data_IF_232087585007
#
_entry.id   IF_232087585007
#
_cell.length_a   1.000
_cell.length_b   1.000
_cell.length_c   1.000
_cell.angle_alpha   90.00
_cell.angle_beta   90.00
_cell.angle_gamma   90.00
#
_symmetry.space_group_name_H-M   'P 1'
#
loop_
_entity.id
_entity.type
_entity.pdbx_description
1 polymer ?
#
# COMPACT_ATOMS: atom_id res chain seq x y z
N UNK A 1 -11.62 -15.60 -22.55
CA UNK A 1 -11.38 -13.97 -23.32
C UNK A 1 -11.07 -13.02 -21.95
N UNK A 2 -9.53 -12.36 -22.16
CA UNK A 2 -8.78 -11.97 -21.29
C UNK A 2 -7.83 -12.89 -20.61
N UNK A 3 -6.20 -12.41 -20.46
CA UNK A 3 -5.70 -11.82 -21.15
C UNK A 3 -4.53 -11.91 -20.28
N UNK A 4 -3.10 -13.03 -20.83
CA UNK A 4 -1.82 -12.76 -20.29
C UNK A 4 -1.52 -11.58 -19.22
N UNK A 5 -0.03 -12.41 -18.51
CA UNK A 5 0.60 -12.02 -18.04
C UNK A 5 0.85 -11.91 -16.46
N UNK A 6 2.11 -12.36 -15.40
CA UNK A 6 2.85 -12.81 -15.93
C UNK A 6 3.85 -12.68 -14.89
N UNK A 7 4.73 -13.41 -14.51
CA UNK A 7 6.02 -13.67 -13.16
C UNK A 7 5.76 -13.53 -11.94
N UNK A 8 5.70 -15.05 -11.30
CA UNK A 8 6.14 -15.57 -9.87
C UNK A 8 7.00 -13.86 -9.33
N UNK A 9 6.84 -13.31 -8.29
CA UNK A 9 7.15 -12.54 -7.89
C UNK A 9 7.53 -13.24 -5.92
N UNK A 10 8.90 -13.86 -6.10
CA UNK A 10 9.21 -14.36 -4.88
C UNK A 10 8.69 -13.92 -3.70
N UNK A 11 8.10 -14.68 -2.61
CA UNK A 11 8.24 -14.33 -1.28
C UNK A 11 9.68 -13.92 -0.71
N UNK A 12 9.56 -12.62 -0.50
CA UNK A 12 11.27 -12.24 0.77
C UNK A 12 10.04 -12.29 2.29
N UNK A 13 10.52 -13.21 2.46
CA UNK A 13 10.04 -13.55 3.93
C UNK A 13 11.45 -13.87 4.57
N UNK A 14 12.33 -12.39 4.74
CA UNK A 14 12.54 -12.23 6.03
C UNK A 14 12.22 -11.32 7.23
N UNK A 15 12.29 -11.65 8.74
CA UNK A 15 11.41 -11.03 9.46
C UNK A 15 10.32 -10.75 9.96
N UNK A 16 9.63 -11.35 10.76
CA UNK A 16 8.36 -10.57 11.20
C UNK A 16 8.27 -9.58 11.93
N UNK A 17 8.46 -8.20 11.19
CA UNK A 17 8.40 -7.12 11.73
C UNK A 17 6.37 -6.47 11.63
N UNK A 18 5.62 -6.27 12.61
CA UNK A 18 4.88 -5.97 12.96
C UNK A 18 3.85 -4.99 11.88
N UNK A 19 3.13 -5.57 11.01
CA UNK A 19 2.52 -4.59 10.46
C UNK A 19 2.57 -3.21 10.80
N UNK A 20 3.07 -1.74 10.11
CA UNK A 20 2.94 -0.36 10.82
C UNK A 20 1.80 -0.06 10.72
N UNK A 21 0.22 -0.65 10.03
CA UNK A 21 -0.78 -0.60 9.68
C UNK A 21 -1.73 -0.78 10.63
N UNK A 22 -1.04 -1.92 11.25
CA UNK A 22 -2.20 -2.88 12.06
C UNK A 22 -3.04 -1.55 13.11
N UNK A 23 -4.14 -1.47 13.39
CA UNK A 23 -4.83 -0.88 13.99
C UNK A 23 -4.94 0.47 13.38
N UNK A 24 -4.22 1.16 12.56
CA UNK A 24 -4.64 2.82 11.56
C UNK A 24 -6.12 2.76 10.95
N UNK A 25 -5.94 1.81 10.54
CA UNK A 25 -7.36 1.39 9.22
C UNK A 25 -8.20 0.01 9.69
N UNK A 26 -9.24 0.39 9.17
CA UNK A 26 -10.11 -0.82 8.96
C UNK A 26 -9.87 -1.58 7.79
N UNK A 27 -10.00 -2.73 8.32
CA UNK A 27 -10.07 -3.45 6.72
C UNK A 27 -11.13 -3.27 5.41
N UNK A 28 -10.05 -3.51 4.87
CA UNK A 28 -10.65 -3.22 3.81
C UNK A 28 -10.95 -1.79 3.14
N UNK A 29 -9.60 -0.82 3.65
CA UNK A 29 -9.24 0.62 3.58
C UNK A 29 -8.49 0.39 2.04
N UNK A 30 -9.23 1.32 0.57
CA UNK A 30 -8.50 1.27 -0.54
C UNK A 30 -7.51 2.38 -0.24
N UNK A 31 -6.31 2.31 -1.12
CA UNK A 31 -5.22 3.01 -0.72
C UNK A 31 -5.09 3.20 -2.38
N UNK A 32 -4.98 4.68 -2.73
CA UNK A 32 -4.14 4.86 -4.24
C UNK A 32 -3.18 5.74 -3.96
N UNK A 33 -2.38 5.60 -5.11
CA UNK A 33 -1.00 6.24 -5.57
C UNK A 33 -0.89 6.75 -7.07
N UNK A 34 -0.75 7.71 -7.42
CA UNK A 34 -0.31 8.49 -8.65
C UNK A 34 1.03 8.30 -9.09
N UNK A 35 1.36 7.73 -9.83
CA UNK A 35 2.97 7.46 -10.32
C UNK A 35 3.39 7.83 -11.91
N UNK A 36 4.29 8.21 -12.38
CA UNK A 36 4.27 8.67 -13.58
C UNK A 36 3.24 8.37 -14.41
N UNK A 37 2.48 8.90 -13.95
CA UNK A 37 0.77 8.82 -15.13
C UNK A 37 0.05 7.33 -14.91
N UNK A 38 0.84 6.52 -14.19
CA UNK A 38 -0.02 5.14 -14.10
C UNK A 38 -0.73 6.01 -12.30
N UNK A 39 -1.94 5.25 -12.43
CA UNK A 39 -2.46 4.63 -11.08
C UNK A 39 -2.01 3.46 -10.73
N UNK A 40 -2.18 3.44 -9.12
CA UNK A 40 -1.88 1.83 -8.42
C UNK A 40 -3.07 1.94 -7.27
N UNK A 41 -3.40 0.91 -7.07
CA UNK A 41 -4.17 0.44 -6.08
C UNK A 41 -3.88 -0.73 -5.28
N UNK A 42 -4.24 0.22 -3.65
CA UNK A 42 -3.91 -1.47 -3.09
C UNK A 42 -4.56 -1.09 -1.84
N UNK A 43 -4.89 -2.30 -1.55
CA UNK A 43 -5.97 -2.30 -0.19
C UNK A 43 -5.07 -2.77 1.22
N UNK A 44 -6.00 -2.31 2.21
CA UNK A 44 -4.63 -2.73 3.73
C UNK A 44 -6.28 -4.07 4.35
N UNK A 45 -5.86 -5.13 4.73
CA UNK A 45 -6.36 -6.00 5.38
C UNK A 45 -6.69 -5.66 7.06
N UNK A 46 -7.70 -6.27 7.60
CA UNK A 46 -7.18 -5.60 8.97
C UNK A 46 -6.52 -6.27 10.05
N UNK A 47 -5.43 -7.35 9.30
CA UNK A 47 -3.78 -7.28 9.88
C UNK A 47 -3.02 -6.23 9.51
N UNK A 48 -3.24 -5.16 8.92
CA UNK A 48 -2.34 -4.03 8.23
C UNK A 48 -2.09 -4.73 7.36
N UNK A 49 -2.11 -5.77 6.53
CA UNK A 49 -1.02 -6.31 5.22
C UNK A 49 -1.53 -5.63 4.17
N UNK A 50 -0.75 -4.96 3.19
CA UNK A 50 -1.16 -4.13 2.09
C UNK A 50 -1.11 -5.47 0.62
N UNK A 51 -2.23 -5.20 0.40
CA UNK A 51 -2.39 -5.82 -1.06
C UNK A 51 -2.60 -5.25 -2.36
N UNK A 52 -1.29 -4.96 -3.15
CA UNK A 52 -1.34 -4.64 -3.96
C UNK A 52 -0.61 -5.60 -5.35
N UNK A 53 -1.19 -5.38 -6.39
CA UNK A 53 -0.74 -6.11 -7.67
C UNK A 53 -0.83 -7.32 -7.62
N UNK A 54 -1.53 -7.99 -6.84
CA UNK A 54 -1.55 -9.75 -5.68
C UNK A 54 -0.59 -9.55 -5.56
N UNK A 55 0.31 -8.73 -4.68
CA UNK A 55 1.61 -8.98 -3.78
C UNK A 55 0.77 -8.68 -2.35
N UNK A 56 1.42 -9.45 -1.36
CA UNK A 56 0.81 -8.87 0.42
C UNK A 56 2.12 -8.31 0.43
N UNK A 57 1.67 -7.22 1.16
CA UNK A 57 3.29 -6.33 1.89
C UNK A 57 3.30 -6.06 3.24
N UNK A 58 3.63 -6.40 4.22
CA UNK A 58 3.87 -5.80 5.74
C UNK A 58 3.61 -4.50 5.99
N UNK A 59 4.28 -3.47 4.58
CA UNK A 59 4.83 -2.14 5.37
C UNK A 59 4.36 -1.47 3.82
N UNK A 60 3.89 -0.13 3.89
CA UNK A 60 3.60 1.03 3.20
C UNK A 60 4.89 1.42 2.32
N UNK A 61 6.19 1.29 3.15
CA UNK A 61 7.11 1.42 2.38
C UNK A 61 7.82 0.67 1.12
N UNK A 62 7.50 -0.52 1.50
CA UNK A 62 7.97 -1.82 0.54
C UNK A 62 6.59 -1.80 -0.58
N UNK A 63 5.76 -1.75 -0.05
CA UNK A 63 4.55 -1.83 -1.39
C UNK A 63 4.89 -0.41 -2.12
N UNK A 64 5.35 0.54 -2.09
CA UNK A 64 5.43 1.99 -2.99
C UNK A 64 6.86 1.83 -3.54
N UNK A 65 7.88 0.56 -2.83
CA UNK A 65 9.32 0.28 -3.42
C UNK A 65 9.11 -0.83 -4.40
N UNK A 66 8.22 -1.42 -4.18
CA UNK A 66 7.68 -2.19 -5.88
C UNK A 66 7.66 -1.74 -7.42
N UNK A 67 5.83 -0.38 -6.77
CA UNK A 67 6.09 0.32 -7.67
C UNK A 67 7.08 1.15 -8.25
N UNK A 68 7.52 1.62 -7.26
CA UNK A 68 8.64 2.65 -7.98
C UNK A 68 9.61 2.40 -8.29
N UNK A 69 10.39 1.64 -7.72
CA UNK A 69 11.73 0.41 -8.13
C UNK A 69 12.83 1.17 -7.35
N UNK A 70 12.72 2.52 -6.12
CA UNK A 70 13.55 2.56 -5.54
C UNK A 70 13.13 3.04 -3.84
N UNK A 71 14.40 3.28 -2.95
CA UNK A 71 13.78 3.83 -1.95
C UNK A 71 12.78 4.56 -1.83
N UNK A 72 11.71 4.94 -1.30
CA UNK A 72 10.65 5.54 -1.16
C UNK A 72 9.77 5.94 0.31
N UNK A 73 9.42 6.83 0.31
CA UNK A 73 8.31 6.71 1.69
C UNK A 73 7.07 6.37 1.50
N UNK A 74 6.48 5.23 1.83
CA UNK A 74 4.93 5.13 1.67
C UNK A 74 4.21 5.82 2.06
N UNK A 75 3.98 6.65 3.46
CA UNK A 75 3.20 7.35 3.83
C UNK A 75 3.21 8.98 3.31
N UNK A 76 4.05 9.24 1.91
CA UNK A 76 4.14 10.21 1.53
C UNK A 76 3.50 9.85 -0.10
N UNK A 77 3.31 8.04 -0.22
CA UNK A 77 3.68 7.88 -1.31
C UNK A 77 1.58 7.50 -1.63
N UNK A 78 1.36 6.48 -0.78
CA UNK A 78 0.10 6.33 -0.91
C UNK A 78 -0.96 7.12 -0.23
N UNK A 79 -2.48 7.19 -0.65
CA UNK A 79 -3.03 7.69 -0.29
C UNK A 79 -4.47 7.08 0.26
N UNK A 80 -5.05 7.14 1.13
CA UNK A 80 -6.69 6.60 1.48
C UNK A 80 -7.42 7.54 1.57
N UNK A 81 -8.90 7.06 1.58
CA UNK A 81 -10.06 7.78 1.26
C UNK A 81 -10.14 7.90 2.75
N UNK A 82 -10.70 9.28 3.22
CA UNK A 82 -10.69 9.56 4.52
C UNK A 82 -12.28 9.52 4.52
N UNK A 83 -12.88 9.49 6.06
CA UNK A 83 -14.54 10.09 6.09
C UNK A 83 -15.18 10.27 5.16
N UNK A 84 -14.51 11.77 4.65
CA UNK A 84 -15.23 12.63 3.83
C UNK A 84 -15.24 12.52 2.37
N UNK A 85 -14.86 11.15 1.86
CA UNK A 85 -14.49 10.68 0.67
C UNK A 85 -13.04 11.31 0.18
N UNK A 86 -12.73 12.11 0.55
CA UNK A 86 -11.54 12.48 -0.02
C UNK A 86 -9.57 11.66 -0.01
N UNK A 87 -9.41 11.59 -1.20
CA UNK A 87 -7.61 11.13 -1.17
C UNK A 87 -6.80 11.71 -0.60
N UNK A 88 -6.57 11.61 0.97
CA UNK A 88 -5.04 12.23 1.81
C UNK A 88 -3.89 11.09 1.87
N UNK A 89 -3.18 11.42 2.14
CA UNK A 89 -1.85 11.07 2.42
C UNK A 89 -1.78 9.86 3.36
N UNK A 90 -1.35 9.22 3.60
CA UNK A 90 -1.23 8.26 4.60
C UNK A 90 -0.61 9.05 5.89
N UNK A 91 0.64 9.81 5.38
CA UNK A 91 1.88 10.52 6.47
C UNK A 91 0.27 11.68 7.75
N UNK A 92 -0.57 12.13 6.87
CA UNK A 92 -1.57 13.06 7.21
C UNK A 92 -2.15 12.05 8.80
N UNK A 93 -2.41 10.70 8.74
CA UNK A 93 -2.73 10.17 10.36
C UNK A 93 -1.29 9.90 10.58
N UNK A 94 -0.43 10.11 10.92
CA UNK A 94 1.13 10.31 11.79
C UNK A 94 1.02 11.46 12.61
N UNK A 95 0.51 12.84 11.28
CA UNK A 95 0.64 14.15 11.93
C UNK A 95 -0.01 14.40 13.47
N UNK A 96 -0.94 13.48 13.38
CA UNK A 96 -2.15 13.81 14.54
C UNK A 96 -2.71 15.16 14.91
N UNK A 97 -3.99 15.22 15.49
CA UNK A 97 -4.68 16.77 15.48
C UNK A 97 -3.83 17.80 16.31
#
# INVERSE_FOLDING_TARGET
>A
KRRKRGRRGKVASRKERKPVLVGLFQSGTELRAKYKGAEHTATVDAEGRIHSRGKIFNSPSMAAIEIVGHSKDGWLFWRFKNEKGEWVLLDQLRKGP
#
